data_IF_538578114125
#
_entry.id   IF_538578114125
#
_cell.length_a   1.000
_cell.length_b   1.000
_cell.length_c   1.000
_cell.angle_alpha   90.00
_cell.angle_beta   90.00
_cell.angle_gamma   90.00
#
_symmetry.space_group_name_H-M   'P 1'
#
loop_
_entity.id
_entity.type
_entity.pdbx_description
1 polymer ?
#
# COMPACT_ATOMS: atom_id res chain seq x y z
N UNK A 1 -33.40 -50.85 -17.29
CA UNK A 1 -33.78 -49.80 -16.07
C UNK A 1 -33.30 -48.62 -16.34
N UNK A 2 -33.95 -47.68 -17.19
CA UNK A 2 -35.91 -47.36 -17.01
C UNK A 2 -36.28 -47.54 -15.88
N UNK A 3 -37.23 -45.92 -15.86
CA UNK A 3 -38.08 -45.73 -16.76
C UNK A 3 -37.67 -44.37 -16.90
N UNK A 4 -38.26 -43.81 -18.47
CA UNK A 4 -38.69 -42.62 -18.82
C UNK A 4 -40.15 -42.65 -19.27
N UNK A 5 -41.27 -41.66 -18.63
CA UNK A 5 -42.48 -41.87 -18.96
C UNK A 5 -43.30 -40.40 -18.46
N UNK A 6 -43.58 -39.67 -19.49
CA UNK A 6 -44.62 -38.68 -19.56
C UNK A 6 -45.96 -39.13 -20.39
N UNK A 7 -46.90 -39.19 -20.14
CA UNK A 7 -48.31 -38.88 -21.05
C UNK A 7 -49.04 -38.51 -20.55
N UNK A 8 -50.33 -38.35 -21.44
CA UNK A 8 -51.76 -37.44 -21.03
C UNK A 8 -52.86 -38.28 -22.07
N UNK A 9 -54.31 -37.92 -21.78
CA UNK A 9 -55.28 -38.35 -22.46
C UNK A 9 -55.96 -39.46 -21.85
N UNK A 10 -57.17 -39.61 -22.27
CA UNK A 10 -58.55 -38.55 -22.55
C UNK A 10 -59.71 -39.05 -21.75
N UNK A 11 -60.13 -37.74 -21.48
CA UNK A 11 -61.55 -37.79 -22.64
C UNK A 11 -62.52 -38.54 -22.34
N UNK A 12 -64.08 -37.67 -23.29
CA UNK A 12 -65.31 -38.33 -23.28
C UNK A 12 -66.00 -38.57 -21.99
N UNK A 13 -67.91 -38.52 -21.54
CA UNK A 13 -68.77 -37.53 -22.58
C UNK A 13 -70.03 -37.60 -22.29
N UNK A 14 -70.47 -36.14 -22.20
CA UNK A 14 -72.02 -36.16 -22.56
C UNK A 14 -72.67 -35.62 -21.39
N UNK A 15 -74.23 -35.47 -21.81
CA UNK A 15 -74.57 -34.59 -22.08
C UNK A 15 -75.96 -33.67 -21.50
N UNK A 16 -76.69 -32.94 -22.55
CA UNK A 16 -78.18 -32.40 -22.40
C UNK A 16 -78.16 -31.70 -21.13
N UNK A 17 -79.15 -31.08 -20.82
CA UNK A 17 -80.13 -29.79 -21.44
C UNK A 17 -81.26 -29.23 -20.65
N UNK A 18 -81.60 -28.42 -20.52
CA UNK A 18 -81.25 -26.20 -21.28
C UNK A 18 -81.47 -25.87 -20.37
N UNK A 19 -82.08 -24.53 -20.65
CA UNK A 19 -82.02 -23.36 -21.22
C UNK A 19 -82.13 -22.13 -21.01
N UNK A 20 -82.77 -20.63 -21.23
CA UNK A 20 -82.89 -19.82 -20.99
C UNK A 20 -82.59 -18.37 -21.09
N UNK A 21 -82.67 -17.17 -22.10
CA UNK A 21 -82.88 -15.67 -21.49
C UNK A 21 -81.40 -15.24 -21.29
N UNK A 22 -81.05 -14.14 -22.35
CA UNK A 22 -80.30 -13.32 -22.06
C UNK A 22 -79.38 -12.36 -20.97
N UNK A 23 -78.49 -11.62 -21.18
CA UNK A 23 -78.38 -10.11 -20.70
C UNK A 23 -76.43 -9.87 -20.23
N UNK A 24 -75.64 -9.45 -21.07
CA UNK A 24 -74.30 -8.75 -20.97
C UNK A 24 -74.00 -8.74 -19.57
N UNK A 25 -72.40 -8.74 -19.88
CA UNK A 25 -72.07 -7.99 -18.31
C UNK A 25 -70.26 -8.85 -18.05
N UNK A 26 -69.66 -8.68 -18.94
CA UNK A 26 -68.15 -9.18 -18.33
C UNK A 26 -67.65 -8.37 -16.66
N UNK A 27 -67.31 -9.77 -15.85
CA UNK A 27 -67.05 -8.65 -14.67
C UNK A 27 -65.21 -9.12 -14.72
N UNK A 28 -64.89 -8.07 -14.95
CA UNK A 28 -63.15 -8.28 -14.93
C UNK A 28 -62.72 -7.95 -13.58
N UNK A 29 -61.73 -9.12 -12.90
CA UNK A 29 -61.04 -8.26 -11.92
C UNK A 29 -59.81 -7.77 -11.37
N UNK A 30 -59.92 -6.64 -11.55
CA UNK A 30 -59.05 -5.42 -11.44
C UNK A 30 -57.93 -5.76 -10.46
N UNK A 31 -56.94 -5.97 -10.61
CA UNK A 31 -55.83 -5.71 -9.89
C UNK A 31 -55.52 -4.29 -9.24
N UNK A 32 -56.32 -4.13 -7.93
CA UNK A 32 -55.23 -3.06 -8.05
C UNK A 32 -54.22 -2.63 -7.52
N UNK A 33 -53.42 -1.76 -8.20
CA UNK A 33 -52.09 -1.37 -8.55
C UNK A 33 -51.80 -0.50 -7.38
N UNK A 34 -51.36 -0.64 -6.26
CA UNK A 34 -51.38 0.26 -4.69
C UNK A 34 -50.51 1.74 -5.56
N UNK A 35 -50.68 2.78 -5.55
CA UNK A 35 -49.92 3.92 -6.33
C UNK A 35 -48.27 3.86 -5.65
N UNK A 36 -47.40 3.39 -5.83
CA UNK A 36 -46.36 3.81 -5.62
C UNK A 36 -46.01 5.35 -5.22
N UNK A 37 -45.65 6.07 -3.99
CA UNK A 37 -46.20 7.04 -3.54
C UNK A 37 -44.93 8.25 -4.11
N UNK A 38 -45.44 9.08 -4.16
CA UNK A 38 -44.33 10.48 -4.39
C UNK A 38 -43.32 10.27 -3.93
N UNK A 39 -43.18 10.05 -2.73
CA UNK A 39 -41.66 10.04 -1.51
C UNK A 39 -40.70 9.04 -2.00
N UNK A 40 -41.76 7.40 -2.07
CA UNK A 40 -40.82 6.48 -2.75
C UNK A 40 -40.01 6.80 -3.63
N UNK A 41 -40.32 7.60 -4.78
CA UNK A 41 -39.88 7.85 -6.70
C UNK A 41 -38.65 8.58 -5.89
N UNK A 42 -39.10 9.78 -4.88
CA UNK A 42 -38.02 10.86 -4.64
C UNK A 42 -36.66 10.11 -3.74
N UNK A 43 -37.03 9.31 -2.93
CA UNK A 43 -36.02 8.88 -2.06
C UNK A 43 -34.67 7.76 -2.96
N UNK A 44 -35.90 6.87 -4.00
CA UNK A 44 -35.01 6.55 -5.15
C UNK A 44 -34.39 7.24 -6.01
N UNK A 45 -34.72 7.83 -6.48
CA UNK A 45 -33.60 9.67 -7.03
C UNK A 45 -32.57 9.87 -6.48
N UNK A 46 -32.71 10.50 -5.16
CA UNK A 46 -31.97 11.10 -4.30
C UNK A 46 -31.04 9.80 -3.89
N UNK A 47 -31.46 8.83 -3.84
CA UNK A 47 -30.54 7.42 -3.42
C UNK A 47 -29.56 7.03 -4.79
N UNK A 48 -29.89 7.44 -5.74
CA UNK A 48 -29.41 7.06 -7.30
C UNK A 48 -28.35 8.31 -7.01
N UNK A 49 -28.30 9.18 -7.45
CA UNK A 49 -27.95 10.63 -7.43
C UNK A 49 -26.76 11.00 -6.18
N UNK A 50 -27.04 10.06 -4.82
CA UNK A 50 -25.71 10.12 -4.13
C UNK A 50 -24.92 9.05 -4.22
N UNK A 51 -25.55 7.56 -4.86
CA UNK A 51 -24.69 6.55 -5.32
C UNK A 51 -23.59 7.32 -6.77
N UNK A 52 -24.02 7.83 -7.41
CA UNK A 52 -23.96 8.30 -8.91
C UNK A 52 -22.31 9.45 -8.36
N UNK A 53 -22.85 10.23 -7.41
CA UNK A 53 -21.85 11.34 -7.03
C UNK A 53 -20.86 10.33 -5.84
N UNK A 54 -21.05 9.47 -5.39
CA UNK A 54 -20.27 8.47 -4.18
C UNK A 54 -19.03 8.00 -5.60
N UNK A 55 -19.19 7.34 -6.54
CA UNK A 55 -18.97 6.46 -7.64
C UNK A 55 -17.86 7.68 -8.75
N UNK A 56 -18.44 9.03 -8.54
CA UNK A 56 -17.64 10.29 -9.58
C UNK A 56 -16.36 10.47 -8.13
N UNK A 57 -17.24 10.27 -7.39
CA UNK A 57 -15.70 10.81 -6.12
C UNK A 57 -14.66 9.91 -5.72
N UNK A 58 -15.13 8.22 -6.29
CA UNK A 58 -14.00 6.93 -6.24
C UNK A 58 -13.65 6.95 -7.46
N UNK A 59 -13.83 7.33 -8.07
CA UNK A 59 -13.28 7.40 -9.65
C UNK A 59 -11.86 8.43 -9.32
N UNK A 60 -12.55 9.97 -9.19
CA UNK A 60 -11.54 11.17 -8.99
C UNK A 60 -10.52 10.54 -8.21
N UNK A 61 -10.97 9.88 -6.76
CA UNK A 61 -10.05 9.58 -5.77
C UNK A 61 -8.95 8.61 -6.50
N UNK A 62 -9.42 7.23 -7.12
CA UNK A 62 -8.59 6.62 -7.88
C UNK A 62 -7.48 6.85 -9.30
N UNK A 63 -7.73 7.83 -9.63
CA UNK A 63 -7.31 8.67 -10.78
C UNK A 63 -6.11 9.19 -10.24
N UNK A 64 -6.23 10.22 -9.04
CA UNK A 64 -5.93 11.16 -8.43
C UNK A 64 -4.31 10.37 -7.24
N UNK A 65 -5.19 9.08 -7.09
CA UNK A 65 -3.97 8.01 -6.40
C UNK A 65 -3.06 7.70 -7.13
N UNK A 66 -3.44 7.52 -8.29
CA UNK A 66 -2.89 6.55 -9.33
C UNK A 66 -1.87 7.68 -10.03
N UNK A 67 -1.78 8.81 -10.08
CA UNK A 67 -0.44 9.81 -9.95
C UNK A 67 0.49 10.25 -9.19
N UNK A 68 1.01 9.84 -9.17
CA UNK A 68 2.07 9.90 -7.38
C UNK A 68 2.68 11.45 -8.06
N UNK A 69 3.45 11.57 -6.72
CA UNK A 69 5.25 12.59 -7.09
C UNK A 69 6.12 11.91 -7.65
N UNK A 70 6.79 12.01 -8.88
CA UNK A 70 8.09 11.21 -9.64
C UNK A 70 9.24 10.80 -9.36
N UNK A 71 9.55 9.98 -9.92
CA UNK A 71 10.79 9.76 -9.27
C UNK A 71 12.15 11.13 -10.11
N UNK A 72 12.27 11.95 -9.28
CA UNK A 72 13.52 13.08 -10.43
C UNK A 72 14.72 11.84 -11.79
N UNK A 73 14.15 12.91 -12.51
CA UNK A 73 15.25 11.79 -13.87
C UNK A 73 16.53 11.72 -13.93
N UNK A 74 17.21 12.60 -12.87
CA UNK A 74 18.64 12.66 -12.87
C UNK A 74 19.61 11.50 -11.98
N UNK A 75 18.60 11.34 -10.67
CA UNK A 75 19.16 10.62 -9.72
C UNK A 75 19.06 9.37 -10.02
N UNK A 76 17.70 8.85 -10.80
CA UNK A 76 17.02 7.87 -11.51
C UNK A 76 18.47 7.25 -12.62
N UNK A 77 18.70 8.18 -13.49
CA UNK A 77 19.49 7.60 -14.56
C UNK A 77 21.04 7.34 -13.98
N UNK A 78 21.61 7.95 -12.93
CA UNK A 78 22.77 7.80 -12.70
C UNK A 78 22.88 6.76 -12.10
N UNK A 79 21.74 5.77 -11.85
CA UNK A 79 21.75 4.51 -11.42
C UNK A 79 22.35 3.31 -12.34
N UNK A 80 22.03 3.72 -13.87
CA UNK A 80 21.34 2.83 -15.46
C UNK A 80 23.17 2.88 -15.72
N UNK A 81 24.01 4.00 -15.29
CA UNK A 81 26.02 3.97 -15.93
C UNK A 81 26.57 3.01 -14.70
N UNK A 82 25.59 2.69 -13.47
CA UNK A 82 26.73 2.25 -12.80
C UNK A 82 26.97 0.55 -12.55
N UNK A 83 28.10 0.11 -12.30
CA UNK A 83 28.94 -1.08 -13.10
C UNK A 83 28.97 -1.76 -11.07
N UNK A 84 28.84 -1.63 -10.33
CA UNK A 84 28.53 -2.54 -8.95
C UNK A 84 27.53 -2.79 -8.47
N UNK A 85 26.79 -2.29 -9.17
CA UNK A 85 24.88 -3.06 -9.27
C UNK A 85 24.16 -3.78 -10.28
N UNK A 86 23.24 -4.24 -9.83
CA UNK A 86 21.83 -4.17 -11.43
C UNK A 86 20.61 -3.13 -10.23
N UNK A 87 19.72 -2.82 -11.30
CA UNK A 87 18.52 -2.22 -11.20
C UNK A 87 17.35 -2.67 -12.17
N UNK A 88 16.30 -3.93 -11.64
CA UNK A 88 15.54 -4.40 -11.63
C UNK A 88 14.33 -3.21 -11.30
N UNK A 89 13.54 -2.98 -12.33
CA UNK A 89 12.81 -2.38 -12.28
C UNK A 89 11.07 -2.89 -13.00
N UNK A 90 10.24 -2.72 -12.40
CA UNK A 90 8.64 -3.54 -12.74
C UNK A 90 7.55 -3.21 -12.21
N UNK A 91 6.87 -4.04 -12.48
CA UNK A 91 4.85 -3.05 -12.20
C UNK A 91 5.17 -3.64 -10.45
N UNK A 92 5.86 -4.79 -10.04
CA UNK A 92 5.72 -4.88 -8.34
C UNK A 92 6.72 -3.83 -8.01
N UNK A 93 7.88 -3.19 -8.29
CA UNK A 93 8.79 -1.97 -8.16
C UNK A 93 10.08 -2.08 -8.39
N UNK A 94 10.98 -1.35 -7.42
CA UNK A 94 12.29 -1.41 -8.08
C UNK A 94 13.24 -2.39 -6.79
N UNK A 95 14.25 -2.99 -7.49
CA UNK A 95 14.93 -3.73 -6.89
C UNK A 95 16.44 -3.59 -7.19
N UNK A 96 17.56 -3.25 -6.24
CA UNK A 96 18.99 -3.06 -6.11
C UNK A 96 19.83 -3.94 -5.80
N UNK A 97 20.62 -4.31 -6.62
CA UNK A 97 20.79 -5.90 -6.56
C UNK A 97 22.36 -6.06 -6.51
N UNK A 98 23.40 -6.25 -4.86
CA UNK A 98 24.91 -6.38 -5.33
C UNK A 98 25.05 -7.16 -6.90
N UNK A 99 26.00 -6.70 -7.59
CA UNK A 99 26.77 -7.50 -8.28
C UNK A 99 27.83 -8.66 -8.19
N UNK A 100 28.75 -8.39 -6.67
CA UNK A 100 29.50 -8.43 -6.13
C UNK A 100 28.88 -8.04 -4.26
N UNK A 101 30.43 -8.83 -3.52
CA UNK A 101 30.16 -8.55 -2.43
C UNK A 101 28.68 -8.79 -1.37
N UNK A 102 27.48 -9.81 -2.02
CA UNK A 102 26.22 -9.73 -1.03
C UNK A 102 26.65 -10.24 0.08
N UNK A 103 25.83 -9.56 1.33
CA UNK A 103 25.92 -9.31 2.72
C UNK A 103 25.00 -10.77 3.54
N UNK A 104 24.19 -11.68 2.44
CA UNK A 104 23.17 -12.19 2.81
C UNK A 104 21.85 -11.31 3.47
N UNK A 105 22.09 -9.40 4.23
CA UNK A 105 21.18 -8.36 3.90
C UNK A 105 20.49 -8.15 3.04
N UNK A 106 18.59 -8.30 3.58
CA UNK A 106 18.05 -6.96 2.28
C UNK A 106 17.30 -5.75 3.11
N UNK A 107 16.70 -5.22 2.80
CA UNK A 107 16.07 -3.81 2.82
C UNK A 107 14.64 -4.00 2.32
N UNK A 108 13.47 -3.89 2.76
CA UNK A 108 12.10 -4.24 2.24
C UNK A 108 11.62 -2.48 2.11
N UNK A 109 11.91 -1.56 1.71
CA UNK A 109 11.80 0.01 1.84
C UNK A 109 10.50 0.52 1.27
N UNK A 110 9.56 0.57 2.17
CA UNK A 110 7.83 0.91 1.60
C UNK A 110 8.02 2.12 1.70
N UNK A 111 7.14 2.85 0.38
CA UNK A 111 7.05 4.58 -0.19
C UNK A 111 6.40 5.08 0.57
N UNK A 112 6.25 6.34 0.44
CA UNK A 112 5.54 7.63 1.21
C UNK A 112 3.81 7.80 0.19
N UNK A 113 3.38 8.16 0.85
CA UNK A 113 2.20 8.62 0.56
C UNK A 113 2.03 9.28 -0.83
N UNK A 114 1.76 8.20 -2.67
CA UNK A 114 1.37 9.19 -3.85
C UNK A 114 3.16 9.59 -3.70
N UNK A 115 4.04 8.66 -3.25
CA UNK A 115 5.83 8.97 -3.72
C UNK A 115 5.31 7.44 -4.98
N UNK A 116 6.47 7.83 -6.02
CA UNK A 116 6.90 6.56 -6.89
C UNK A 116 7.81 5.85 -6.19
N UNK A 117 7.98 4.31 -6.39
CA UNK A 117 8.60 3.65 -5.72
C UNK A 117 10.40 4.28 -5.85
N UNK A 118 10.52 4.22 -7.11
CA UNK A 118 12.06 4.89 -8.04
C UNK A 118 12.50 5.78 -7.33
N UNK A 119 11.72 6.69 -6.96
CA UNK A 119 12.47 7.97 -6.05
C UNK A 119 12.88 7.45 -4.44
N UNK A 120 12.97 6.36 -4.20
CA UNK A 120 13.94 5.70 -2.91
C UNK A 120 15.03 5.33 -3.58
N UNK A 121 15.53 4.85 -5.03
CA UNK A 121 16.69 3.81 -5.45
C UNK A 121 18.27 4.68 -5.56
N UNK A 122 17.83 6.26 -5.47
CA UNK A 122 19.98 6.68 -5.05
C UNK A 122 19.82 6.87 -3.99
N UNK A 123 18.44 7.51 -3.29
CA UNK A 123 18.97 7.76 -1.82
C UNK A 123 19.28 6.19 -1.10
N UNK A 124 18.49 5.29 -1.39
CA UNK A 124 18.98 3.85 -1.03
C UNK A 124 20.85 3.21 -1.38
N UNK A 125 21.11 3.54 -2.94
CA UNK A 125 22.18 3.37 -3.32
C UNK A 125 23.33 2.72 -2.59
N UNK A 126 23.82 3.37 -1.69
CA UNK A 126 24.97 3.34 -1.01
C UNK A 126 24.56 1.95 -0.33
N UNK A 127 23.54 1.57 0.23
CA UNK A 127 23.78 -0.51 0.77
C UNK A 127 23.46 -1.44 -0.28
N UNK A 128 23.08 -1.19 -1.38
CA UNK A 128 23.73 -1.92 -2.39
C UNK A 128 25.18 -2.04 -3.01
N UNK A 129 25.93 -0.62 -2.92
CA UNK A 129 26.99 -0.54 -3.27
C UNK A 129 27.94 -1.52 -1.71
N UNK A 130 27.36 -1.32 -0.84
CA UNK A 130 27.60 -2.26 0.73
C UNK A 130 27.66 -3.84 0.33
N UNK A 131 26.41 -4.30 -0.39
CA UNK A 131 26.42 -5.81 -0.31
C UNK A 131 24.74 -5.65 0.27
N UNK A 132 24.11 -4.56 0.30
CA UNK A 132 22.61 -5.38 0.77
C UNK A 132 21.67 -4.91 -0.67
N UNK A 133 21.04 -6.11 -0.47
CA UNK A 133 20.05 -6.04 -1.59
C UNK A 133 18.29 -5.12 -1.15
N UNK A 134 18.25 -4.34 -1.61
CA UNK A 134 16.91 -3.24 -1.68
C UNK A 134 15.53 -3.29 -2.67
N UNK A 135 15.02 -3.82 -2.23
CA UNK A 135 13.61 -4.22 -2.33
C UNK A 135 12.45 -2.71 -2.26
N UNK A 136 11.96 -2.06 -3.34
CA UNK A 136 11.08 -0.49 -3.21
C UNK A 136 9.59 -1.12 -3.82
N UNK A 137 8.97 -1.70 -3.11
CA UNK A 137 7.74 -1.92 -3.95
C UNK A 137 6.89 -0.90 -4.07
N UNK A 138 6.18 -1.60 -5.65
CA UNK A 138 4.99 -0.42 -6.00
C UNK A 138 3.79 -1.14 -4.85
N UNK A 139 3.35 -0.21 -4.44
CA UNK A 139 1.96 -0.35 -3.44
C UNK A 139 0.99 -0.23 -3.46
N UNK A 140 -0.48 -0.29 -2.87
CA UNK A 140 -1.83 -0.26 -4.00
C UNK A 140 -2.10 0.69 -3.94
N UNK A 141 -2.55 1.59 -4.92
CA UNK A 141 -2.88 2.93 -5.24
C UNK A 141 -1.71 3.79 -4.75
N UNK A 142 -0.61 3.88 -4.40
CA UNK A 142 0.63 4.41 -4.06
C UNK A 142 0.01 4.93 -2.67
N UNK A 143 -0.36 4.19 -2.00
CA UNK A 143 -0.23 4.40 -0.59
C UNK A 143 -0.86 2.90 0.36
N UNK A 144 0.98 2.82 1.31
CA UNK A 144 1.24 1.62 1.59
C UNK A 144 0.16 0.98 3.15
N UNK A 145 -0.64 1.92 3.60
CA UNK A 145 -1.99 1.68 4.14
C UNK A 145 -2.87 0.73 3.80
N UNK A 146 -3.30 1.09 2.58
CA UNK A 146 -4.24 -0.09 1.79
C UNK A 146 -3.39 -0.99 1.04
N UNK A 147 -1.98 -1.36 1.52
CA UNK A 147 -1.03 -2.82 0.86
C UNK A 147 -1.77 -3.75 1.90
N UNK A 148 -2.40 -4.54 1.58
CA UNK A 148 -2.29 -6.04 2.41
C UNK A 148 -1.59 -6.79 2.24
N UNK A 149 -0.60 -6.49 1.38
CA UNK A 149 0.14 -7.90 1.22
C UNK A 149 1.03 -7.97 2.84
N UNK A 150 1.84 -9.72 2.97
CA UNK A 150 2.46 -9.59 4.48
C UNK A 150 3.83 -9.32 3.57
N UNK A 151 4.84 -9.33 4.72
CA UNK A 151 6.11 -8.95 4.79
C UNK A 151 6.76 -10.09 3.63
N UNK A 152 6.38 -11.50 3.98
CA UNK A 152 6.73 -12.44 2.45
C UNK A 152 6.61 -12.37 1.38
N UNK A 153 5.34 -11.23 1.22
CA UNK A 153 5.07 -11.15 -0.20
C UNK A 153 5.54 -9.81 -1.04
N UNK A 154 6.59 -8.98 0.13
CA UNK A 154 7.39 -7.92 -0.42
C UNK A 154 8.62 -8.44 -0.65
N UNK A 155 9.00 -9.41 0.34
CA UNK A 155 10.43 -10.13 -0.06
C UNK A 155 10.36 -11.04 -1.22
N UNK A 156 9.28 -11.86 -1.80
CA UNK A 156 9.36 -12.46 -3.00
C UNK A 156 9.29 -11.31 -4.28
N UNK A 157 9.68 -9.84 -4.24
CA UNK A 157 9.61 -9.09 -4.96
C UNK A 157 11.40 -8.98 -5.23
N UNK A 158 12.12 -9.55 -4.51
CA UNK A 158 13.13 -9.87 -4.40
C UNK A 158 14.15 -10.80 -5.42
N UNK A 159 13.20 -12.39 -4.93
CA UNK A 159 13.38 -13.50 -5.91
C UNK A 159 13.20 -13.30 -7.08
N UNK A 160 11.92 -12.75 -7.19
CA UNK A 160 11.52 -12.23 -8.85
C UNK A 160 12.37 -10.90 -9.57
N UNK A 161 13.04 -10.77 -8.67
CA UNK A 161 14.03 -10.03 -10.07
C UNK A 161 15.89 -10.73 -9.29
N UNK A 162 15.61 -11.92 -8.99
CA UNK A 162 16.50 -12.75 -9.22
C UNK A 162 18.08 -12.72 -7.75
N UNK A 163 17.16 -12.17 -6.62
CA UNK A 163 18.25 -11.65 -5.76
C UNK A 163 17.97 -13.04 -4.52
N UNK A 164 18.04 -13.94 -4.55
CA UNK A 164 17.62 -14.92 -3.70
C UNK A 164 18.34 -15.31 -2.70
N UNK A 165 19.16 -15.00 -2.37
CA UNK A 165 20.04 -15.01 -1.44
C UNK A 165 20.29 -13.76 -0.09
N UNK A 166 19.17 -13.44 0.06
CA UNK A 166 19.02 -12.56 0.97
C UNK A 166 18.80 -13.59 2.51
N UNK A 167 19.39 -13.42 3.69
CA UNK A 167 19.17 -14.62 4.78
C UNK A 167 18.50 -13.42 5.98
N UNK A 168 18.92 -12.71 6.18
CA UNK A 168 18.58 -11.89 7.43
C UNK A 168 18.27 -9.95 7.04
N UNK A 169 16.54 -10.06 7.00
CA UNK A 169 15.66 -9.44 5.98
C UNK A 169 15.49 -8.20 7.53
N UNK A 170 15.58 -6.76 6.67
CA UNK A 170 14.94 -5.70 7.09
C UNK A 170 13.41 -4.54 6.71
N UNK A 171 12.75 -4.21 7.26
CA UNK A 171 11.76 -3.52 6.91
C UNK A 171 12.17 -1.75 6.95
N UNK A 172 11.80 -1.28 6.40
CA UNK A 172 11.93 0.34 6.32
C UNK A 172 10.51 1.22 5.81
N UNK A 173 10.44 2.12 6.07
CA UNK A 173 9.93 3.33 4.99
C UNK A 173 9.44 4.77 5.26
N UNK A 174 9.58 5.38 4.27
CA UNK A 174 9.07 6.86 4.42
C UNK A 174 7.60 6.90 5.09
N UNK A 175 7.90 8.31 5.86
CA UNK A 175 5.79 8.57 6.28
C UNK A 175 5.39 7.54 6.63
N UNK A 176 4.21 7.76 5.83
CA UNK A 176 2.98 6.55 5.83
C UNK A 176 3.75 4.93 5.66
N UNK A 177 4.12 5.19 4.84
CA UNK A 177 5.27 3.47 4.80
C UNK A 177 5.68 3.42 5.64
N UNK A 178 6.43 4.11 6.40
CA UNK A 178 7.30 3.83 7.29
C UNK A 178 6.04 3.49 8.71
N UNK A 179 4.78 3.76 8.92
CA UNK A 179 4.28 3.32 9.39
C UNK A 179 3.20 1.96 9.14
N UNK A 180 3.11 1.75 8.14
CA UNK A 180 2.91 0.31 7.50
C UNK A 180 4.08 -0.63 7.74
N UNK A 181 5.47 -0.10 7.92
CA UNK A 181 6.35 -1.05 8.03
C UNK A 181 6.77 -1.31 9.32
N UNK A 182 6.36 -0.40 10.37
CA UNK A 182 6.00 -0.63 11.93
C UNK A 182 4.91 -1.63 11.88
N UNK A 183 3.85 -1.37 11.72
CA UNK A 183 2.11 -2.78 11.70
C UNK A 183 3.15 -3.99 10.76
N UNK A 184 3.76 -4.02 10.05
CA UNK A 184 4.71 -5.38 8.95
C UNK A 184 5.52 -5.94 10.17
N UNK A 185 6.50 -5.22 11.52
CA UNK A 185 6.70 -5.94 12.71
C UNK A 185 6.09 -6.44 13.68
N UNK A 186 5.25 -5.54 13.85
CA UNK A 186 3.83 -5.80 15.15
C UNK A 186 3.24 -7.17 14.34
N UNK A 187 2.47 -7.47 13.28
CA UNK A 187 2.47 -8.70 12.66
C UNK A 187 3.39 -9.72 12.72
N UNK A 188 4.61 -9.50 12.44
CA UNK A 188 5.88 -10.47 12.12
C UNK A 188 5.67 -11.23 14.13
N UNK A 189 5.70 -10.29 14.40
CA UNK A 189 5.84 -10.59 16.21
C UNK A 189 4.88 -11.25 16.69
N UNK A 190 3.37 -10.79 16.64
CA UNK A 190 2.47 -11.18 17.18
C UNK A 190 2.17 -12.75 16.73
N UNK A 191 2.69 -13.17 14.95
CA UNK A 191 2.68 -14.32 14.37
C UNK A 191 3.48 -15.08 14.95
N UNK A 192 4.74 -15.03 15.76
CA UNK A 192 6.03 -15.59 16.06
C UNK A 192 6.33 -16.07 14.93
N UNK A 193 6.65 -15.47 13.85
CA UNK A 193 7.64 -15.70 13.12
C UNK A 193 8.92 -15.33 13.28
N UNK A 194 9.18 -13.96 13.95
CA UNK A 194 10.39 -13.10 14.05
C UNK A 194 10.88 -13.10 12.50
N UNK A 195 10.66 -13.03 11.41
CA UNK A 195 11.39 -12.45 9.94
C UNK A 195 12.02 -11.63 9.99
N UNK A 196 11.47 -10.46 10.18
CA UNK A 196 12.03 -9.51 10.71
C UNK A 196 13.20 -8.79 11.43
N UNK A 197 14.63 -8.07 11.14
CA UNK A 197 15.24 -8.53 12.18
C UNK A 197 15.60 -7.14 12.74
N UNK A 198 14.84 -5.90 11.91
CA UNK A 198 14.79 -4.37 12.55
C UNK A 198 14.04 -3.63 11.51
N UNK A 199 14.01 -2.68 11.91
CA UNK A 199 13.18 -1.44 11.24
C UNK A 199 13.60 -0.11 11.54
N UNK A 200 13.65 -0.06 10.29
CA UNK A 200 14.18 1.75 9.69
C UNK A 200 13.07 2.38 8.97
N UNK A 201 12.77 4.06 10.18
CA UNK A 201 11.82 4.94 9.56
C UNK A 201 12.55 6.23 9.06
N UNK A 202 12.29 6.78 8.03
CA UNK A 202 12.68 7.92 7.21
C UNK A 202 11.27 8.59 7.45
N UNK A 203 11.61 10.08 7.90
CA UNK A 203 10.20 10.43 8.31
C UNK A 203 9.20 10.25 8.91
N UNK A 204 8.95 9.20 9.57
CA UNK A 204 8.32 8.90 10.24
C UNK A 204 8.37 8.20 12.08
N UNK A 205 7.38 7.56 12.19
CA UNK A 205 6.68 7.12 13.74
C UNK A 205 5.87 5.96 13.73
N UNK A 206 6.22 4.77 14.83
CA UNK A 206 5.24 4.00 14.71
C UNK A 206 4.06 4.65 14.99
N UNK A 207 2.42 3.66 14.63
CA UNK A 207 1.38 3.74 15.26
C UNK A 207 0.74 2.31 15.85
N UNK A 208 1.28 1.28 15.94
CA UNK A 208 1.69 0.04 16.32
C UNK A 208 2.16 0.17 17.62
N UNK A 209 1.90 -0.24 18.53
CA UNK A 209 2.99 -0.78 19.82
C UNK A 209 3.99 -2.13 19.36
N UNK A 210 5.38 -1.33 19.50
CA UNK A 210 6.19 -2.56 19.00
C UNK A 210 7.44 -2.65 20.26
N UNK A 211 7.64 -1.72 21.60
CA UNK A 211 7.82 -1.56 22.56
C UNK A 211 8.29 -2.65 23.29
N UNK A 212 8.03 -3.47 23.31
CA UNK A 212 8.06 -5.05 24.10
C UNK A 212 8.90 -5.79 23.25
N UNK A 213 9.44 -5.43 21.67
CA UNK A 213 10.01 -6.21 20.94
C UNK A 213 11.67 -6.26 21.31
N UNK A 214 12.18 -7.38 20.43
CA UNK A 214 13.61 -7.22 20.11
C UNK A 214 14.22 -6.49 19.15
N UNK A 215 13.04 -6.08 18.59
CA UNK A 215 13.87 -5.50 17.12
C UNK A 215 14.60 -4.49 16.94
N UNK A 216 15.56 -4.08 15.71
CA UNK A 216 16.51 -3.40 16.49
C UNK A 216 15.65 -2.34 15.29
N UNK A 217 15.61 -1.24 16.12
CA UNK A 217 15.04 0.44 15.43
C UNK A 217 16.13 1.35 14.90
N UNK A 218 15.55 1.70 13.93
CA UNK A 218 16.65 3.07 13.20
C UNK A 218 15.09 4.23 12.99
N UNK A 219 15.32 5.32 13.94
CA UNK A 219 14.66 6.36 13.39
C UNK A 219 15.27 7.48 12.94
N UNK A 220 15.24 8.17 11.71
CA UNK A 220 15.64 9.38 11.18
C UNK A 220 14.53 10.17 10.27
N UNK A 221 14.98 11.63 11.36
CA UNK A 221 13.76 12.21 11.37
C UNK A 221 14.78 13.66 10.52
N UNK A 222 14.01 14.90 9.69
CA UNK A 222 14.32 15.58 9.43
C UNK A 222 14.41 16.88 10.39
N UNK A 223 15.22 18.16 10.48
CA UNK A 223 14.94 18.71 11.82
C UNK A 223 14.02 19.51 10.91
N UNK A 224 13.93 20.13 9.60
CA UNK A 224 12.94 21.06 9.07
C UNK A 224 11.73 19.70 8.48
N UNK A 225 11.60 18.88 8.57
CA UNK A 225 10.39 18.36 7.93
C UNK A 225 9.25 18.89 8.78
N UNK A 226 8.04 18.92 8.14
CA UNK A 226 6.79 20.34 8.28
C UNK A 226 5.97 18.83 9.06
N UNK A 227 5.51 17.77 8.00
CA UNK A 227 4.59 16.53 8.03
C UNK A 227 4.67 15.75 8.90
N UNK A 228 6.19 14.95 9.26
CA UNK A 228 6.06 13.85 10.46
C UNK A 228 7.42 14.93 11.69
N UNK A 229 7.21 15.78 11.54
CA UNK A 229 8.05 16.81 12.54
C UNK A 229 8.92 16.06 13.88
N UNK A 230 9.67 16.70 13.94
CA UNK A 230 11.13 16.08 15.14
C UNK A 230 10.00 15.53 16.38
N UNK A 231 9.29 16.95 16.68
CA UNK A 231 8.59 16.77 17.86
C UNK A 231 7.47 15.23 17.89
N UNK A 232 6.68 14.91 16.64
CA UNK A 232 5.93 14.08 16.19
C UNK A 232 6.52 12.67 16.57
N UNK A 233 7.89 12.56 16.11
CA UNK A 233 8.88 11.27 16.06
C UNK A 233 9.03 11.18 17.03
N UNK A 234 9.27 12.28 18.13
CA UNK A 234 10.07 11.91 19.30
C UNK A 234 8.66 11.91 20.38
N UNK A 235 7.68 11.90 20.16
CA UNK A 235 6.19 11.79 20.95
C UNK A 235 5.92 10.18 21.19
N UNK A 236 6.22 9.68 19.36
CA UNK A 236 5.91 8.44 19.74
C UNK A 236 7.14 7.64 20.20
N UNK A 237 7.90 7.78 20.34
CA UNK A 237 9.64 7.11 21.20
C UNK A 237 9.00 5.82 21.94
N UNK A 238 7.49 6.21 22.99
CA UNK A 238 7.05 5.25 23.75
C UNK A 238 6.79 4.36 23.33
N UNK A 239 6.49 4.04 21.82
CA UNK A 239 5.91 2.96 20.99
C UNK A 239 7.11 2.28 20.51
N UNK A 240 8.41 2.27 20.65
CA UNK A 240 9.47 1.54 19.80
C UNK A 240 10.26 1.03 21.23
N UNK A 241 11.21 0.05 21.14
CA UNK A 241 12.06 -0.75 21.99
C UNK A 241 13.28 0.31 22.72
N UNK A 242 13.15 0.16 23.80
CA UNK A 242 14.44 0.93 24.49
C UNK A 242 15.88 1.29 23.87
N UNK A 243 15.84 0.54 23.27
CA UNK A 243 16.96 0.22 22.54
C UNK A 243 16.96 1.20 21.14
N UNK A 244 16.06 1.64 20.61
CA UNK A 244 15.64 2.40 19.22
C UNK A 244 16.57 3.76 19.05
N UNK A 245 17.23 3.34 18.40
CA UNK A 245 18.65 4.69 18.00
C UNK A 245 17.88 5.94 17.18
N UNK A 246 17.88 6.77 17.09
CA UNK A 246 17.50 7.66 16.95
C UNK A 246 18.21 9.29 16.39
N UNK A 247 18.17 9.63 15.08
CA UNK A 247 18.77 10.24 14.18
C UNK A 247 18.48 11.33 13.71
N UNK A 248 18.91 12.72 14.45
CA UNK A 248 17.97 14.31 13.58
C UNK A 248 18.76 14.38 12.47
N UNK A 249 18.78 14.37 11.31
CA UNK A 249 19.75 15.46 10.02
C UNK A 249 19.03 16.26 9.74
N UNK A 250 20.42 17.33 10.64
CA UNK A 250 19.95 18.91 10.73
C UNK A 250 20.20 19.33 9.40
N UNK A 251 18.88 20.27 8.80
CA UNK A 251 19.04 20.74 7.54
C UNK A 251 18.19 19.74 6.70
N UNK A 252 17.83 18.43 6.96
CA UNK A 252 16.65 17.89 6.27
C UNK A 252 15.56 17.89 6.49
N UNK A 253 14.73 17.78 5.39
CA UNK A 253 13.51 18.07 5.57
C UNK A 253 12.26 16.85 5.38
N UNK A 254 11.08 16.79 4.75
CA UNK A 254 10.58 15.43 4.72
C UNK A 254 10.50 15.00 3.28
N UNK A 255 10.48 16.00 2.61
CA UNK A 255 10.64 15.80 1.01
C UNK A 255 12.38 14.97 1.01
N UNK A 256 13.27 15.49 1.42
CA UNK A 256 14.74 15.00 1.42
C UNK A 256 14.89 13.39 1.69
N UNK A 257 14.01 12.89 2.60
CA UNK A 257 14.03 11.00 2.16
C UNK A 257 14.08 10.71 1.17
N UNK A 258 13.79 11.12 -0.22
CA UNK A 258 13.28 10.62 -1.52
C UNK A 258 13.89 11.73 -2.87
N UNK A 259 13.99 11.37 -3.95
CA UNK A 259 14.29 11.99 -5.12
C UNK A 259 12.87 12.21 -6.08
N UNK A 260 12.38 13.00 -5.49
CA UNK A 260 10.62 13.37 -6.12
C UNK A 260 10.41 14.84 -5.65
N UNK A 261 10.91 15.92 -5.55
CA UNK A 261 10.83 17.41 -5.59
C UNK A 261 10.21 17.83 -3.83
N UNK A 262 10.25 19.23 -4.17
CA UNK A 262 9.64 19.63 -2.98
C UNK A 262 8.26 19.28 -2.29
N UNK A 263 7.79 18.56 -1.04
CA UNK A 263 6.69 18.50 -1.01
C UNK A 263 5.84 19.99 0.10
N UNK A 264 4.44 19.92 -0.06
CA UNK A 264 3.72 20.96 0.62
C UNK A 264 3.35 20.57 1.99
N UNK A 265 3.89 21.97 2.87
CA UNK A 265 3.81 21.49 3.90
C UNK A 265 5.44 21.36 4.67
N UNK A 266 6.30 21.13 4.02
CA UNK A 266 7.71 21.07 4.78
C UNK A 266 8.34 22.98 4.87
N UNK A 267 9.60 22.88 5.30
CA UNK A 267 10.39 24.26 5.36
C UNK A 267 11.69 23.51 4.51
N UNK A 268 11.69 24.54 3.33
CA UNK A 268 12.73 24.12 2.31
C UNK A 268 14.16 23.56 3.05
N UNK A 269 14.40 22.39 2.65
CA UNK A 269 15.46 21.84 2.86
C UNK A 269 17.12 23.14 2.93
N UNK A 270 18.16 22.76 3.93
CA UNK A 270 19.13 23.23 4.14
C UNK A 270 20.62 22.40 4.10
N UNK A 271 20.13 20.83 4.35
CA UNK A 271 21.24 19.78 4.15
C UNK A 271 21.48 19.81 2.50
N UNK A 272 22.84 19.27 2.15
CA UNK A 272 22.91 19.01 0.59
C UNK A 272 22.49 17.40 0.47
N UNK A 273 21.72 16.98 -0.48
CA UNK A 273 21.22 16.11 -0.86
C UNK A 273 22.48 14.73 -0.53
N UNK A 274 23.53 14.89 -0.85
CA UNK A 274 24.81 13.93 -0.37
C UNK A 274 25.04 13.64 1.14
N UNK A 275 24.67 14.53 1.99
CA UNK A 275 24.77 14.43 3.14
C UNK A 275 23.70 13.51 3.73
N UNK A 276 22.40 13.91 3.30
CA UNK A 276 21.22 12.91 3.57
C UNK A 276 21.42 11.11 3.40
N UNK A 277 21.74 10.98 1.46
CA UNK A 277 22.26 10.18 1.52
C UNK A 277 23.35 9.19 1.92
N UNK A 278 24.18 9.85 2.39
CA UNK A 278 25.56 9.16 3.20
C UNK A 278 25.19 8.97 4.52
N UNK A 279 24.21 9.59 5.11
CA UNK A 279 23.76 9.40 6.81
C UNK A 279 23.11 8.13 6.35
N UNK A 280 21.93 8.00 5.63
CA UNK A 280 20.81 7.47 5.64
C UNK A 280 22.04 5.80 5.45
N UNK A 281 22.99 5.94 4.88
CA UNK A 281 23.62 4.76 3.82
C UNK A 281 24.68 4.21 5.42
N UNK A 282 25.23 5.71 6.29
CA UNK A 282 25.45 4.77 7.63
C UNK A 282 24.90 4.36 8.36
N UNK A 283 24.02 4.98 8.40
CA UNK A 283 23.04 4.70 9.78
C UNK A 283 22.73 3.12 9.51
N UNK A 284 21.83 2.96 8.65
CA UNK A 284 21.40 1.61 8.14
C UNK A 284 22.45 0.57 8.07
N UNK A 285 23.38 1.00 8.26
CA UNK A 285 24.93 -0.05 7.93
C UNK A 285 25.21 -0.32 8.82
N UNK A 286 25.49 0.39 10.13
CA UNK A 286 25.52 0.17 11.60
C UNK A 286 24.59 -0.41 12.02
N UNK A 287 23.24 -0.40 12.05
CA UNK A 287 21.35 -1.24 12.44
C UNK A 287 22.10 -2.74 12.26
N UNK A 288 22.62 -3.05 10.90
CA UNK A 288 22.62 -4.21 10.42
C UNK A 288 24.08 -5.32 10.32
N UNK A 289 24.96 -3.98 11.31
CA UNK A 289 26.22 -4.87 11.70
C UNK A 289 26.16 -4.97 13.08
N UNK A 290 25.18 -4.61 14.24
CA UNK A 290 24.84 -4.50 15.60
C UNK A 290 24.21 -5.51 15.38
#
# INVERSE_FOLDING_TARGET
MSDESAARAGDDAGTESADGATGVGASGAGAIRRPRSRAARIVRRVGFAALAAGLVALLGFVIWALDPMRAEPKPLAALDDDTSIVVTRSDAGVVLIPKQGATGAGLVMLPGARVEPAAYAAKLRGLADAGVVVVIPSVALNFALFDTRGFSDLTQVADAAGATQVQRWYVGGHSLGGVRACQLVADDRASGRNAIAGLVLFGSYCAADISSTDAKVLSLSGSRDGLSTPAKVQAARHLLPASATFVEIRGADHASFGDYGEQPGDKPASASDRKVTSTLTQQILALMQG
#
